data_IF_814869410153
#
_entry.id   IF_814869410153
#
_cell.length_a   1.000
_cell.length_b   1.000
_cell.length_c   1.000
_cell.angle_alpha   90.00
_cell.angle_beta   90.00
_cell.angle_gamma   90.00
#
_symmetry.space_group_name_H-M   'P 1'
#
loop_
_entity.id
_entity.type
_entity.pdbx_description
1 polymer ?
#
# COMPACT_ATOMS: atom_id res chain seq x y z
N UNK A 1 -12.73 -16.80 -8.96
CA UNK A 1 -13.47 -17.56 -8.35
C UNK A 1 -12.23 -18.62 -7.84
N UNK A 2 -12.56 -19.09 -6.78
CA UNK A 2 -11.27 -20.00 -5.93
C UNK A 2 -11.11 -21.11 -6.61
N UNK A 3 -9.80 -21.49 -7.16
CA UNK A 3 -10.07 -23.08 -7.96
C UNK A 3 -9.58 -23.83 -6.52
N UNK A 4 -10.60 -24.93 -7.17
CA UNK A 4 -9.90 -26.42 -6.75
C UNK A 4 -8.94 -26.85 -6.87
N UNK A 5 -8.32 -27.69 -6.26
CA UNK A 5 -7.54 -28.44 -6.64
C UNK A 5 -7.33 -29.85 -6.19
N UNK A 6 -6.94 -30.88 -7.15
CA UNK A 6 -6.50 -32.35 -6.59
C UNK A 6 -5.26 -32.88 -5.90
N UNK A 7 -4.91 -34.03 -5.34
CA UNK A 7 -3.65 -34.71 -5.31
C UNK A 7 -3.75 -35.51 -6.56
N UNK A 8 -2.53 -35.76 -7.54
CA UNK A 8 -1.99 -36.88 -8.22
C UNK A 8 -1.85 -38.13 -7.68
N UNK A 9 -1.92 -39.01 -8.27
CA UNK A 9 -1.59 -39.95 -7.69
C UNK A 9 -0.01 -40.38 -7.31
N UNK A 10 0.89 -40.46 -7.82
CA UNK A 10 2.31 -39.93 -7.99
C UNK A 10 2.75 -39.14 -6.96
N UNK A 11 1.96 -37.69 -6.60
CA UNK A 11 2.16 -36.87 -5.73
C UNK A 11 1.67 -37.19 -4.32
N UNK A 12 0.32 -37.98 -4.50
CA UNK A 12 0.02 -38.94 -2.36
C UNK A 12 1.30 -39.43 -2.19
N UNK A 13 2.20 -40.41 -3.42
CA UNK A 13 3.08 -41.07 -2.69
C UNK A 13 4.38 -40.07 -2.21
N UNK A 14 5.10 -38.78 -3.05
CA UNK A 14 5.56 -38.23 -2.73
C UNK A 14 5.27 -37.51 -1.39
N UNK A 15 4.08 -37.13 -1.09
CA UNK A 15 3.06 -36.79 0.35
C UNK A 15 3.25 -38.38 1.79
N UNK A 16 3.33 -39.37 1.05
CA UNK A 16 2.96 -40.66 2.10
C UNK A 16 4.43 -40.55 2.32
N UNK A 17 5.41 -40.38 1.72
CA UNK A 17 6.85 -40.68 2.24
C UNK A 17 7.15 -40.03 2.95
N UNK A 18 6.83 -37.90 2.79
CA UNK A 18 7.36 -37.01 3.27
C UNK A 18 7.07 -37.10 5.00
N UNK A 19 5.29 -37.36 4.96
CA UNK A 19 4.64 -37.44 6.48
C UNK A 19 5.24 -38.47 7.59
N UNK A 20 6.00 -39.44 6.35
CA UNK A 20 6.64 -40.64 7.35
C UNK A 20 8.01 -40.34 7.99
N UNK A 21 8.70 -39.24 7.06
CA UNK A 21 10.11 -38.68 8.02
C UNK A 21 9.78 -37.86 8.89
N UNK A 22 8.28 -37.28 8.98
CA UNK A 22 7.86 -36.65 9.90
C UNK A 22 7.20 -37.46 11.22
N UNK A 23 7.38 -38.99 10.98
CA UNK A 23 6.50 -39.88 11.84
C UNK A 23 5.07 -39.56 12.33
N UNK A 24 4.21 -39.10 11.26
CA UNK A 24 3.26 -38.54 11.33
C UNK A 24 2.22 -39.91 10.38
N UNK A 25 0.77 -40.16 10.78
CA UNK A 25 0.21 -41.16 10.49
C UNK A 25 -0.94 -39.89 9.39
N UNK A 26 -2.12 -40.60 8.51
CA UNK A 26 -2.64 -40.18 7.42
C UNK A 26 -3.64 -39.34 8.18
N UNK A 27 -3.59 -39.03 9.22
CA UNK A 27 -4.35 -38.00 10.08
C UNK A 27 -4.20 -37.59 11.29
N UNK A 28 -2.81 -37.33 11.67
CA UNK A 28 -2.31 -36.67 12.76
C UNK A 28 -3.00 -35.37 13.03
N UNK A 29 -2.83 -35.07 14.19
CA UNK A 29 -3.33 -33.93 14.71
C UNK A 29 -2.06 -32.85 14.01
N UNK A 30 -1.30 -33.16 14.69
CA UNK A 30 -0.11 -32.44 14.35
C UNK A 30 -0.09 -31.83 12.83
N UNK A 31 -0.41 -32.22 11.99
CA UNK A 31 -0.30 -32.10 10.31
C UNK A 31 -1.50 -30.86 9.93
N UNK A 32 -2.73 -31.57 10.34
CA UNK A 32 -3.89 -30.48 9.67
C UNK A 32 -3.45 -29.38 10.60
N UNK A 33 -3.12 -29.17 12.20
CA UNK A 33 -3.27 -27.71 12.65
C UNK A 33 -1.91 -27.23 12.15
N UNK A 34 -0.34 -27.89 12.01
CA UNK A 34 0.08 -27.40 10.91
C UNK A 34 -0.54 -26.36 9.50
N UNK A 35 -1.43 -27.07 9.07
CA UNK A 35 -1.77 -26.73 7.50
C UNK A 35 -2.98 -25.85 8.05
N UNK A 36 -3.06 -25.23 9.46
CA UNK A 36 -4.39 -24.72 9.50
C UNK A 36 -5.84 -25.35 8.56
N UNK A 37 -6.26 -26.72 9.10
CA UNK A 37 -7.25 -27.32 8.31
C UNK A 37 -7.71 -28.50 9.68
N UNK A 38 -8.97 -28.81 8.93
CA UNK A 38 -9.46 -29.92 9.52
C UNK A 38 -8.89 -31.57 9.09
N UNK A 39 -9.29 -32.46 9.85
CA UNK A 39 -9.11 -33.52 9.73
C UNK A 39 -9.96 -34.00 8.73
N UNK A 40 -11.62 -33.36 8.21
CA UNK A 40 -12.42 -33.75 7.39
C UNK A 40 -11.48 -33.10 5.73
N UNK A 41 -11.13 -32.70 5.99
CA UNK A 41 -10.02 -31.65 5.15
C UNK A 41 -8.72 -32.17 4.31
N UNK A 42 -8.40 -32.93 5.65
CA UNK A 42 -7.41 -33.79 5.00
C UNK A 42 -7.60 -35.27 4.47
N UNK A 43 -8.84 -36.40 5.19
CA UNK A 43 -9.04 -36.80 4.42
C UNK A 43 -9.82 -36.50 3.30
N UNK A 44 -9.84 -35.61 2.45
CA UNK A 44 -10.65 -35.68 1.05
C UNK A 44 -9.46 -35.62 0.65
N UNK A 45 -8.15 -34.66 1.14
CA UNK A 45 -6.80 -34.59 0.35
C UNK A 45 -6.77 -36.15 -0.06
N UNK A 46 -6.15 -36.99 0.93
CA UNK A 46 -6.55 -38.95 0.71
C UNK A 46 -7.52 -39.27 -0.32
N UNK A 47 -8.83 -38.57 -0.08
CA UNK A 47 -9.16 -39.71 -1.33
C UNK A 47 -9.37 -38.59 -3.14
N UNK A 48 -8.32 -37.72 -2.85
CA UNK A 48 -8.29 -37.15 -4.20
C UNK A 48 -9.83 -36.40 -4.87
N UNK A 49 -10.24 -35.63 -3.50
CA UNK A 49 -11.29 -35.23 -3.80
C UNK A 49 -11.04 -33.65 -3.80
N UNK A 50 -11.03 -32.47 -4.71
CA UNK A 50 -10.80 -31.46 -4.73
C UNK A 50 -11.32 -30.46 -3.36
N UNK A 51 -10.15 -29.52 -3.11
CA UNK A 51 -9.89 -28.87 -1.93
C UNK A 51 -8.99 -27.59 -2.55
N UNK A 52 -9.80 -26.91 -1.48
CA UNK A 52 -9.10 -25.32 -1.64
C UNK A 52 -7.35 -24.99 -1.97
N UNK A 53 -7.51 -24.18 -3.17
CA UNK A 53 -6.12 -24.55 -3.54
C UNK A 53 -5.07 -23.96 -2.42
N UNK A 54 -5.59 -23.09 -2.00
CA UNK A 54 -4.88 -22.57 -0.23
C UNK A 54 -4.14 -23.48 0.46
N UNK A 55 -5.51 -24.29 0.95
CA UNK A 55 -5.58 -25.26 1.90
C UNK A 55 -4.48 -26.33 1.25
N UNK A 56 -4.88 -26.76 -0.19
CA UNK A 56 -4.30 -27.93 -0.72
C UNK A 56 -2.80 -27.39 -0.81
N UNK A 57 -2.05 -26.38 -0.77
CA UNK A 57 -0.42 -25.33 -0.74
C UNK A 57 -0.14 -25.45 0.79
N UNK A 58 -1.44 -25.42 1.87
CA UNK A 58 -0.67 -25.43 3.20
C UNK A 58 -0.45 -27.17 3.75
N UNK A 59 -1.28 -27.78 2.86
CA UNK A 59 -1.11 -29.82 2.96
C UNK A 59 -0.25 -29.57 3.06
N UNK A 60 0.71 -29.39 1.77
CA UNK A 60 2.11 -30.07 1.24
C UNK A 60 3.33 -29.49 2.06
N UNK A 61 3.36 -28.10 2.18
CA UNK A 61 3.79 -27.14 3.03
C UNK A 61 4.16 -27.89 4.24
N UNK A 62 2.99 -28.08 4.98
CA UNK A 62 3.35 -28.88 6.63
C UNK A 62 4.21 -30.07 6.61
N UNK A 63 4.19 -30.53 5.49
CA UNK A 63 5.18 -32.17 5.36
C UNK A 63 6.26 -31.32 4.23
N UNK A 64 6.47 -30.41 3.88
CA UNK A 64 7.96 -29.66 3.52
C UNK A 64 8.06 -30.17 1.94
N UNK A 65 7.01 -30.32 1.10
CA UNK A 65 6.61 -30.49 -0.13
C UNK A 65 6.11 -29.11 -0.63
N UNK A 66 6.74 -29.11 -2.07
CA UNK A 66 6.10 -28.46 -3.05
C UNK A 66 4.64 -28.73 -3.92
N UNK A 67 3.90 -27.91 -3.44
CA UNK A 67 1.93 -28.66 -4.04
C UNK A 67 2.48 -28.87 -5.55
N UNK A 68 3.28 -27.97 -6.69
CA UNK A 68 2.95 -28.27 -7.71
C UNK A 68 3.33 -29.64 -8.12
N UNK A 69 4.39 -30.44 -7.73
CA UNK A 69 4.41 -31.73 -7.35
C UNK A 69 3.66 -33.06 -7.20
N UNK A 70 2.82 -32.12 -6.55
CA UNK A 70 1.60 -32.76 -6.11
C UNK A 70 0.38 -33.10 -6.27
N UNK A 71 -0.08 -31.88 -7.18
CA UNK A 71 -1.32 -31.38 -7.78
C UNK A 71 -1.59 -32.59 -9.06
N UNK A 72 -2.63 -33.24 -9.68
CA UNK A 72 -2.81 -33.44 -10.39
C UNK A 72 -2.93 -32.69 -11.89
N UNK A 73 -1.40 -33.16 -12.73
CA UNK A 73 -1.19 -32.29 -14.21
C UNK A 73 -2.42 -31.53 -15.05
N UNK A 74 -3.61 -32.41 -15.20
CA UNK A 74 -4.78 -32.38 -16.34
C UNK A 74 -5.70 -31.05 -15.19
N UNK A 75 -5.36 -30.81 -14.42
CA UNK A 75 -6.06 -29.80 -14.18
C UNK A 75 -5.79 -28.27 -14.25
N UNK A 76 -4.12 -28.30 -15.23
CA UNK A 76 -3.43 -27.38 -15.80
C UNK A 76 -3.69 -26.88 -17.13
N UNK A 77 -4.34 -28.37 -17.89
CA UNK A 77 -4.31 -28.28 -19.60
C UNK A 77 -5.60 -27.69 -19.60
N UNK A 78 -5.65 -25.97 -20.13
CA UNK A 78 -6.42 -25.70 -20.95
C UNK A 78 -6.00 -26.44 -22.42
N UNK A 79 -6.99 -26.69 -23.25
CA UNK A 79 -6.94 -27.15 -24.32
C UNK A 79 -6.09 -26.09 -25.54
N UNK A 80 -4.67 -26.74 -25.65
CA UNK A 80 -3.23 -26.12 -26.57
C UNK A 80 -4.04 -25.71 -27.84
N UNK A 81 -4.75 -26.39 -28.64
CA UNK A 81 -5.87 -26.74 -29.68
C UNK A 81 -6.79 -25.13 -30.25
N UNK A 82 -7.28 -24.61 -29.38
CA UNK A 82 -8.28 -23.42 -29.44
C UNK A 82 -7.06 -22.34 -29.57
N UNK A 83 -6.07 -22.41 -28.68
CA UNK A 83 -4.96 -21.62 -28.32
C UNK A 83 -4.34 -20.52 -29.25
N UNK A 84 -3.90 -21.17 -30.68
CA UNK A 84 -3.00 -21.03 -31.44
C UNK A 84 -3.92 -20.40 -32.79
N UNK A 85 -4.81 -20.02 -32.68
CA UNK A 85 -5.80 -19.01 -33.28
C UNK A 85 -6.03 -18.23 -32.35
N UNK A 86 -6.69 -18.10 -31.13
CA UNK A 86 -6.92 -16.90 -30.24
C UNK A 86 -5.55 -16.13 -29.72
N UNK A 87 -4.61 -17.15 -30.16
CA UNK A 87 -3.60 -15.90 -29.24
C UNK A 87 -2.63 -14.96 -29.88
N UNK A 88 -2.98 -15.17 -31.23
CA UNK A 88 -2.41 -13.75 -31.66
C UNK A 88 -3.02 -12.46 -31.64
N UNK A 89 -4.08 -12.38 -31.46
CA UNK A 89 -5.23 -11.43 -30.62
C UNK A 89 -5.57 -11.22 -29.26
N UNK A 90 -5.30 -12.45 -28.79
CA UNK A 90 -5.77 -12.45 -26.79
C UNK A 90 -4.75 -12.31 -26.23
N UNK A 91 -3.21 -12.74 -27.06
CA UNK A 91 -2.03 -12.42 -26.62
C UNK A 91 -1.61 -11.14 -25.63
N UNK A 92 -2.08 -9.92 -26.00
CA UNK A 92 -2.22 -8.71 -25.70
C UNK A 92 -2.85 -7.91 -24.37
N UNK A 93 -4.04 -8.93 -24.17
CA UNK A 93 -4.77 -8.15 -23.30
C UNK A 93 -5.11 -9.74 -22.65
N UNK A 94 -4.64 -10.72 -22.00
CA UNK A 94 -5.40 -11.95 -21.25
C UNK A 94 -4.34 -12.68 -20.49
N UNK A 95 -3.16 -12.89 -20.90
CA UNK A 95 -2.11 -13.13 -20.08
C UNK A 95 -1.45 -12.46 -19.05
N UNK A 96 -1.82 -11.58 -18.65
CA UNK A 96 -1.63 -10.53 -17.60
C UNK A 96 -2.46 -10.48 -16.40
N UNK A 97 -3.65 -10.92 -16.25
CA UNK A 97 -4.55 -10.57 -15.59
C UNK A 97 -4.42 -11.61 -14.13
N UNK A 98 -3.21 -11.47 -14.04
CA UNK A 98 -2.67 -12.30 -12.44
C UNK A 98 -1.44 -11.94 -11.47
N UNK A 99 -0.67 -11.23 -12.12
CA UNK A 99 0.47 -10.17 -11.89
C UNK A 99 0.31 -9.10 -12.07
N UNK A 100 -0.12 -8.63 -11.02
CA UNK A 100 -0.70 -6.72 -11.23
C UNK A 100 1.33 -6.48 -11.26
N UNK A 101 0.84 -4.98 -11.85
CA UNK A 101 2.30 -4.97 -12.35
C UNK A 101 2.68 -3.40 -11.23
N UNK A 102 3.43 -3.84 -10.17
CA UNK A 102 3.75 -3.21 -9.72
C UNK A 102 5.35 -2.61 -9.32
N UNK A 103 5.62 -0.93 -9.23
CA UNK A 103 6.62 -0.50 -9.19
C UNK A 103 6.50 0.54 -8.46
N UNK A 104 6.92 0.20 -7.05
CA UNK A 104 7.55 0.61 -5.70
C UNK A 104 8.33 1.91 -6.01
N UNK A 105 9.12 2.14 -7.13
CA UNK A 105 10.30 2.83 -6.97
C UNK A 105 11.12 3.34 -5.61
N UNK A 106 10.69 4.95 -5.81
CA UNK A 106 11.61 5.24 -4.28
C UNK A 106 10.94 5.13 -3.15
N UNK A 107 10.16 4.38 -3.04
CA UNK A 107 8.40 4.45 -1.61
C UNK A 107 9.46 3.80 -0.31
N UNK A 108 9.46 4.53 0.22
CA UNK A 108 9.78 3.78 1.81
C UNK A 108 9.47 2.46 2.27
N UNK A 109 10.09 1.67 2.55
CA UNK A 109 9.59 0.44 3.82
C UNK A 109 9.07 1.10 4.72
N UNK A 110 7.74 0.99 5.12
CA UNK A 110 7.39 0.94 6.81
C UNK A 110 7.97 -0.22 7.78
N UNK A 111 9.35 0.32 8.25
CA UNK A 111 9.54 -0.55 9.15
C UNK A 111 8.52 -0.48 10.78
N UNK A 112 8.13 0.20 10.69
CA UNK A 112 7.15 0.74 11.93
C UNK A 112 5.70 1.05 11.75
N UNK A 113 4.84 1.06 12.36
CA UNK A 113 3.79 1.28 11.98
C UNK A 113 2.75 1.58 12.80
N UNK A 114 2.49 2.53 13.90
CA UNK A 114 1.57 2.44 14.66
C UNK A 114 0.24 3.05 14.31
N UNK A 115 -0.76 2.28 15.12
CA UNK A 115 -2.06 2.67 15.51
C UNK A 115 -2.93 3.15 13.32
N UNK A 116 -3.66 4.35 13.33
CA UNK A 116 -3.88 4.55 11.86
C UNK A 116 -4.67 3.82 11.12
N UNK A 117 -5.48 2.09 12.04
CA UNK A 117 -6.80 1.54 11.41
C UNK A 117 -7.69 2.12 10.53
N UNK A 118 -8.22 2.90 11.63
CA UNK A 118 -9.31 3.76 11.13
C UNK A 118 -9.51 4.63 9.84
N UNK A 119 -8.25 5.28 9.89
CA UNK A 119 -7.51 5.95 8.47
C UNK A 119 -7.60 4.91 7.46
N UNK A 120 -6.91 3.95 7.71
CA UNK A 120 -6.77 3.05 6.65
C UNK A 120 -8.19 2.29 5.83
N UNK A 121 -9.00 1.88 6.97
CA UNK A 121 -9.98 1.28 6.45
C UNK A 121 -11.14 2.21 6.05
N UNK A 122 -10.99 3.78 6.60
CA UNK A 122 -11.95 4.89 5.27
C UNK A 122 -11.48 5.16 4.20
N UNK A 123 -10.25 5.47 3.99
CA UNK A 123 -9.16 4.57 2.83
C UNK A 123 -9.83 3.91 1.95
N UNK A 124 -9.45 2.86 2.25
CA UNK A 124 -10.10 1.63 1.69
C UNK A 124 -11.63 1.97 1.33
N UNK A 125 -12.33 2.10 2.12
CA UNK A 125 -13.55 1.85 1.65
C UNK A 125 -13.89 3.46 0.36
N UNK A 126 -13.43 4.27 0.46
CA UNK A 126 -13.25 5.43 -0.33
C UNK A 126 -13.20 4.45 -1.69
N UNK A 127 -11.77 4.56 -1.36
CA UNK A 127 -11.01 3.55 -2.86
C UNK A 127 -11.98 2.32 -3.67
N UNK A 128 -12.44 2.01 -2.75
CA UNK A 128 -12.55 0.44 -3.40
C UNK A 128 -14.19 0.62 -3.32
N UNK A 129 -15.09 1.25 -2.58
CA UNK A 129 -16.75 1.04 -2.73
C UNK A 129 -17.36 2.34 -2.91
N UNK A 130 -16.55 3.42 -2.72
CA UNK A 130 -17.03 5.19 -3.29
C UNK A 130 -16.23 5.21 -4.53
N UNK A 131 -15.35 4.29 -5.45
CA UNK A 131 -14.74 4.77 -6.42
C UNK A 131 -13.90 6.51 -6.57
N UNK A 132 -13.44 6.80 -5.17
CA UNK A 132 -12.92 7.60 -5.27
C UNK A 132 -11.49 7.73 -6.73
N UNK A 133 -11.66 8.46 -7.32
CA UNK A 133 -10.52 8.68 -8.57
C UNK A 133 -9.20 9.51 -7.56
N UNK A 134 -9.62 10.15 -6.87
CA UNK A 134 -8.56 10.87 -6.69
C UNK A 134 -8.21 11.11 -5.09
N UNK A 135 -7.19 10.66 -4.10
CA UNK A 135 -7.16 10.86 -2.64
C UNK A 135 -5.91 11.50 -2.09
N UNK A 136 -6.35 12.85 -1.76
CA UNK A 136 -5.14 13.46 -0.54
C UNK A 136 -4.89 13.67 0.63
N UNK A 137 -3.72 12.87 0.80
CA UNK A 137 -3.38 12.58 2.14
C UNK A 137 -2.86 14.01 2.63
N UNK A 138 -3.44 14.69 3.64
CA UNK A 138 -2.67 16.30 4.14
C UNK A 138 -2.46 16.20 5.18
N UNK A 139 -1.47 16.91 5.50
CA UNK A 139 -1.36 17.00 6.96
C UNK A 139 0.45 17.56 7.53
N UNK A 140 0.66 17.76 8.56
CA UNK A 140 2.00 18.96 8.65
C UNK A 140 2.92 17.87 8.40
N UNK A 141 4.36 18.06 8.35
CA UNK A 141 5.35 17.31 8.27
C UNK A 141 5.90 16.58 8.79
N UNK A 142 6.58 14.88 8.64
CA UNK A 142 6.50 14.39 10.09
C UNK A 142 5.18 13.54 10.41
N UNK A 143 3.68 14.18 10.69
CA UNK A 143 2.69 13.09 10.88
C UNK A 143 2.54 11.48 10.25
N UNK A 144 3.09 11.30 9.44
CA UNK A 144 3.05 10.09 8.92
C UNK A 144 2.41 9.75 7.29
N UNK A 145 2.04 10.51 6.71
CA UNK A 145 1.48 10.40 5.15
C UNK A 145 1.94 9.97 4.71
N UNK A 146 3.02 9.77 4.63
CA UNK A 146 3.98 8.89 3.27
C UNK A 146 3.95 7.26 3.64
N UNK A 147 3.81 7.12 4.61
CA UNK A 147 3.88 5.92 5.42
C UNK A 147 2.59 4.70 5.59
N UNK A 148 1.73 6.33 5.77
CA UNK A 148 -0.03 5.83 5.44
C UNK A 148 -0.10 5.60 3.94
N UNK A 149 0.26 6.17 2.88
CA UNK A 149 0.00 6.20 1.76
C UNK A 149 0.65 4.83 1.05
N UNK A 150 1.75 4.64 1.79
CA UNK A 150 2.57 3.34 1.14
C UNK A 150 1.90 2.12 1.61
N UNK A 151 1.33 2.20 3.03
CA UNK A 151 1.04 1.15 4.12
C UNK A 151 -0.97 0.61 3.35
N UNK A 152 -1.49 1.75 3.01
CA UNK A 152 -2.98 1.71 1.75
C UNK A 152 -2.71 1.19 0.30
N UNK A 153 -1.13 1.48 -0.16
CA UNK A 153 -1.19 0.53 -1.37
C UNK A 153 -0.45 -1.02 -1.72
N UNK A 154 0.43 -1.38 -0.31
CA UNK A 154 0.24 -2.41 -0.12
C UNK A 154 -1.01 -3.01 0.33
N UNK A 155 -1.76 -2.81 0.72
CA UNK A 155 -2.73 -3.33 1.08
C UNK A 155 -3.85 -3.22 -0.35
N UNK A 156 -3.79 -2.84 -1.28
CA UNK A 156 -4.55 -2.02 -2.25
C UNK A 156 -4.03 -3.02 -3.13
N UNK A 157 -2.54 -3.73 -3.45
CA UNK A 157 -2.37 -4.23 -4.63
C UNK A 157 -2.77 -5.02 -5.62
N UNK A 158 -3.51 -5.86 -4.76
CA UNK A 158 -3.85 -6.86 -5.29
C UNK A 158 -5.69 -6.90 -5.85
N UNK A 159 -6.20 -5.48 -5.64
CA UNK A 159 -7.15 -4.85 -6.08
C UNK A 159 -6.96 -4.13 -7.59
N UNK A 160 -5.48 -3.94 -8.13
CA UNK A 160 -5.39 -3.12 -8.97
C UNK A 160 -4.47 -3.64 -9.45
N UNK A 161 -4.95 -3.47 -11.23
CA UNK A 161 -3.70 -4.36 -12.26
C UNK A 161 -2.33 -3.71 -12.07
N UNK A 162 -2.22 -2.16 -12.09
CA UNK A 162 -0.69 -1.15 -12.10
C UNK A 162 -0.90 -0.61 -10.81
N UNK A 163 0.24 -0.57 -9.98
CA UNK A 163 0.53 0.04 -8.81
C UNK A 163 1.99 0.65 -9.27
N UNK A 164 1.78 1.93 -9.15
CA UNK A 164 3.15 2.82 -9.13
C UNK A 164 3.44 4.19 -7.82
N UNK A 165 4.41 3.99 -7.66
CA UNK A 165 5.02 4.90 -6.69
C UNK A 165 5.71 6.12 -7.25
N UNK A 166 5.40 7.23 -7.01
CA UNK A 166 6.75 8.01 -7.28
C UNK A 166 6.70 9.40 -6.37
N UNK A 167 8.15 9.61 -6.21
CA UNK A 167 8.14 10.95 -4.90
C UNK A 167 8.32 12.45 -5.91
N UNK A 168 7.68 13.22 -5.49
CA UNK A 168 7.39 14.84 -5.79
C UNK A 168 8.68 15.29 -5.09
N UNK A 169 9.29 14.93 -4.29
CA UNK A 169 10.77 15.40 -3.30
C UNK A 169 11.44 16.51 -4.04
N UNK A 170 11.46 15.88 -5.51
CA UNK A 170 12.76 16.87 -6.35
C UNK A 170 12.23 17.77 -6.98
N UNK A 171 10.91 17.96 -6.95
CA UNK A 171 9.75 18.68 -7.88
C UNK A 171 10.44 18.46 -9.70
N UNK A 172 9.86 17.56 -9.91
CA UNK A 172 10.07 16.75 -11.21
C UNK A 172 9.38 17.93 -12.45
N UNK A 173 9.96 17.87 -13.49
CA UNK A 173 8.91 18.41 -14.44
C UNK A 173 7.74 17.58 -14.89
N UNK A 174 6.66 17.83 -14.78
CA UNK A 174 5.18 17.01 -15.58
C UNK A 174 5.71 15.96 -16.58
N UNK A 175 6.24 16.56 -17.78
CA UNK A 175 6.52 15.90 -18.92
C UNK A 175 6.88 14.49 -18.52
N UNK A 176 8.20 15.03 -17.49
CA UNK A 176 8.98 13.78 -17.33
C UNK A 176 8.12 12.14 -16.18
N UNK A 177 7.42 12.76 -16.01
CA UNK A 177 6.20 11.86 -14.58
C UNK A 177 5.45 11.21 -15.46
N UNK A 178 5.04 11.99 -16.42
CA UNK A 178 3.54 11.58 -17.26
C UNK A 178 4.51 10.61 -18.55
N UNK A 179 5.52 10.82 -18.63
CA UNK A 179 5.85 9.76 -19.63
C UNK A 179 6.61 8.65 -18.75
N UNK A 180 7.12 8.79 -17.57
CA UNK A 180 7.36 7.55 -16.99
C UNK A 180 6.40 6.73 -16.42
N UNK A 181 5.05 7.34 -16.23
CA UNK A 181 3.96 7.14 -16.00
C UNK A 181 3.64 6.33 -17.01
N UNK A 182 3.41 6.88 -18.35
CA UNK A 182 3.02 6.08 -19.40
C UNK A 182 3.60 4.93 -19.92
N UNK A 183 4.66 4.90 -19.66
CA UNK A 183 5.57 3.70 -20.33
C UNK A 183 5.69 2.27 -19.41
N UNK A 184 5.14 3.01 -17.74
CA UNK A 184 4.72 1.90 -17.04
C UNK A 184 3.77 1.18 -17.44
N UNK A 185 2.82 2.24 -17.22
CA UNK A 185 1.32 1.60 -18.13
C UNK A 185 1.14 0.82 -18.92
N UNK A 186 1.88 1.39 -20.08
CA UNK A 186 1.93 0.29 -21.62
C UNK A 186 2.89 -0.65 -21.14
N UNK A 187 3.27 -0.94 -20.12
CA UNK A 187 4.49 -2.13 -20.58
C UNK A 187 5.79 -1.88 -20.72
N UNK A 188 6.14 -0.84 -21.19
CA UNK A 188 7.47 -0.43 -22.15
C UNK A 188 6.78 -0.36 -23.32
N UNK A 189 5.74 -0.76 -23.72
CA UNK A 189 5.42 -0.79 -25.18
C UNK A 189 4.97 0.60 -25.85
N UNK A 190 5.00 1.55 -25.06
CA UNK A 190 4.78 2.77 -26.19
C UNK A 190 6.30 3.78 -26.13
N UNK A 191 6.61 4.18 -27.21
CA UNK A 191 8.04 4.52 -27.32
C UNK A 191 7.82 6.04 -27.99
N UNK A 192 6.51 6.63 -28.66
CA UNK A 192 6.16 7.41 -29.08
C UNK A 192 5.05 8.20 -28.36
N UNK A 193 5.28 9.22 -27.02
CA UNK A 193 4.76 9.77 -27.05
C UNK A 193 4.07 11.04 -27.24
N UNK A 194 3.46 11.78 -26.66
CA UNK A 194 2.61 12.91 -27.62
C UNK A 194 3.75 14.22 -27.25
N UNK A 195 3.80 15.23 -28.32
CA UNK A 195 4.92 16.02 -28.02
C UNK A 195 4.48 16.95 -26.92
N UNK A 196 3.30 17.26 -26.38
CA UNK A 196 2.29 18.25 -25.50
C UNK A 196 2.00 17.56 -24.41
N UNK A 197 2.44 18.52 -23.26
CA UNK A 197 1.46 17.44 -21.70
C UNK A 197 0.34 17.73 -22.08
N UNK A 198 -0.87 17.98 -22.34
CA UNK A 198 -1.84 17.94 -22.45
C UNK A 198 -2.30 16.84 -23.36
N UNK A 199 -1.32 15.96 -24.25
CA UNK A 199 -1.69 15.05 -25.66
C UNK A 199 -1.12 13.70 -24.32
N UNK A 200 0.02 13.81 -23.89
CA UNK A 200 0.27 12.86 -22.62
C UNK A 200 -0.47 12.72 -21.54
N UNK A 201 -1.41 13.78 -20.72
CA UNK A 201 -2.47 13.73 -20.08
C UNK A 201 -3.41 12.77 -20.05
N UNK A 202 -3.84 13.19 -21.33
CA UNK A 202 -5.39 12.71 -22.73
C UNK A 202 -5.09 11.07 -22.24
N UNK A 203 -3.36 10.71 -22.86
CA UNK A 203 -3.18 9.44 -22.89
C UNK A 203 -2.84 8.88 -21.61
N UNK A 204 -2.21 9.58 -20.41
CA UNK A 204 -2.63 8.99 -19.52
C UNK A 204 -3.90 8.39 -18.88
N UNK A 205 -4.57 8.89 -19.22
CA UNK A 205 -6.47 8.97 -19.10
C UNK A 205 -6.98 7.72 -19.54
N UNK A 206 -6.47 7.62 -20.82
CA UNK A 206 -6.93 6.71 -21.83
C UNK A 206 -6.64 5.37 -21.18
N UNK A 207 -5.28 5.03 -20.64
CA UNK A 207 -4.95 4.34 -19.77
C UNK A 207 -5.56 3.65 -18.09
N UNK A 208 -5.64 5.07 -17.90
CA UNK A 208 -6.61 4.84 -16.18
C UNK A 208 -8.27 4.60 -16.63
N UNK A 209 -8.43 4.49 -17.48
CA UNK A 209 -10.02 4.10 -18.32
C UNK A 209 -9.76 2.59 -19.12
N UNK A 210 -8.88 2.01 -19.47
CA UNK A 210 -8.60 0.80 -19.50
C UNK A 210 -8.18 0.10 -18.82
N UNK A 211 -7.37 0.29 -17.76
CA UNK A 211 -7.11 -0.52 -16.69
C UNK A 211 -7.05 0.40 -15.07
N UNK A 212 -7.62 -0.86 -14.45
CA UNK A 212 -7.71 -0.47 -12.90
C UNK A 212 -6.02 -0.26 -12.26
N UNK A 213 -5.68 1.37 -12.37
CA UNK A 213 -4.50 1.54 -11.86
C UNK A 213 -4.53 2.54 -10.35
N UNK A 214 -3.95 2.15 -9.44
CA UNK A 214 -3.23 3.41 -8.08
C UNK A 214 -2.14 3.68 -8.59
N UNK A 215 -2.19 4.51 -8.41
CA UNK A 215 -0.98 5.86 -9.04
C UNK A 215 -1.00 6.39 -7.24
N UNK A 216 0.36 6.44 -7.02
CA UNK A 216 0.62 7.31 -5.56
C UNK A 216 2.03 8.25 -5.71
N UNK A 217 1.44 9.55 -5.62
CA UNK A 217 2.28 10.70 -5.97
C UNK A 217 2.48 11.00 -4.23
N UNK A 218 4.00 11.10 -3.90
CA UNK A 218 4.36 11.20 -2.70
C UNK A 218 5.20 12.94 -2.82
N UNK A 219 5.44 13.62 -1.59
CA UNK A 219 5.77 15.15 -1.58
C UNK A 219 4.97 15.84 -2.57
N UNK A 220 3.77 15.97 -2.63
CA UNK A 220 3.08 17.23 -3.85
C UNK A 220 3.63 19.08 -3.36
N UNK A 221 3.60 19.14 -1.93
CA UNK A 221 4.11 19.80 -1.57
C UNK A 221 5.37 20.48 -2.04
N UNK A 222 5.92 20.24 -3.08
CA UNK A 222 7.45 20.19 -3.53
C UNK A 222 7.25 21.03 -4.52
N UNK A 223 6.15 20.85 -5.53
CA UNK A 223 5.77 21.67 -6.45
C UNK A 223 4.84 23.11 -6.62
N UNK A 224 4.57 22.70 -5.49
CA UNK A 224 3.38 24.03 -4.93
C UNK A 224 4.19 25.01 -4.12
N UNK A 225 3.88 26.56 -4.39
CA UNK A 225 4.84 27.75 -3.84
C UNK A 225 4.75 27.88 -2.01
N UNK A 226 6.01 27.95 -1.93
CA UNK A 226 5.71 27.66 -0.30
C UNK A 226 5.46 28.96 0.67
N UNK A 227 4.26 28.66 1.48
CA UNK A 227 3.77 29.52 2.21
C UNK A 227 2.49 30.23 1.44
N UNK A 228 2.04 29.47 0.58
CA UNK A 228 0.84 29.98 0.08
C UNK A 228 0.01 29.35 0.75
N UNK A 229 -1.19 30.59 1.38
CA UNK A 229 -2.13 30.00 1.87
C UNK A 229 -3.37 29.53 0.58
N UNK A 230 -3.39 29.31 -0.69
CA UNK A 230 -3.80 29.61 -1.89
C UNK A 230 -3.47 27.95 -2.68
N UNK A 231 -2.36 27.37 -1.64
CA UNK A 231 -2.26 25.72 -2.44
C UNK A 231 -1.57 26.01 -4.22
N UNK A 232 -1.07 27.51 -4.79
CA UNK A 232 -0.47 27.80 -5.96
C UNK A 232 0.84 27.25 -6.37
N UNK A 233 0.96 26.93 -7.62
CA UNK A 233 1.94 26.07 -8.12
C UNK A 233 3.26 26.84 -8.41
N UNK A 234 4.51 26.31 -8.06
CA UNK A 234 5.75 27.29 -8.64
C UNK A 234 5.41 27.24 -10.10
N UNK A 235 6.15 28.56 -10.36
CA UNK A 235 6.80 28.51 -11.72
C UNK A 235 7.05 27.30 -12.92
N UNK A 236 6.27 27.35 -13.55
CA UNK A 236 6.69 26.30 -14.16
C UNK A 236 5.73 24.63 -13.94
N UNK A 237 4.80 24.95 -12.98
CA UNK A 237 4.46 23.41 -12.40
C UNK A 237 3.31 23.38 -12.77
N UNK A 238 2.45 24.71 -13.16
CA UNK A 238 0.62 24.97 -13.35
C UNK A 238 0.20 23.39 -13.93
N UNK A 239 1.19 22.80 -15.05
CA UNK A 239 0.62 21.73 -15.86
C UNK A 239 -0.05 20.43 -14.64
N UNK A 240 0.50 20.10 -13.48
CA UNK A 240 0.23 19.32 -12.29
C UNK A 240 -1.79 19.77 -12.49
N UNK A 241 -1.92 20.98 -11.96
CA UNK A 241 -2.97 21.49 -11.46
C UNK A 241 -4.00 21.03 -12.45
N UNK A 242 -3.50 21.27 -14.12
CA UNK A 242 -5.34 20.20 -14.74
C UNK A 242 -4.40 18.81 -15.25
N UNK A 243 -3.52 18.11 -14.74
CA UNK A 243 -3.56 16.56 -14.52
C UNK A 243 -4.45 16.38 -13.43
N UNK A 244 -4.49 16.91 -12.25
CA UNK A 244 -4.98 16.41 -11.27
C UNK A 244 -6.75 16.62 -11.45
N UNK A 245 -6.67 17.81 -12.30
CA UNK A 245 -8.17 18.07 -12.71
C UNK A 245 -8.76 17.28 -13.77
N UNK A 246 -8.02 17.02 -14.82
CA UNK A 246 -8.26 16.47 -15.82
C UNK A 246 -8.91 14.42 -15.22
N UNK A 247 -8.18 14.19 -13.81
CA UNK A 247 -7.98 13.13 -13.39
C UNK A 247 -9.37 12.86 -12.31
N UNK A 248 -9.64 13.96 -12.13
CA UNK A 248 -10.96 14.25 -11.07
C UNK A 248 -12.13 14.50 -11.90
N UNK A 249 -11.95 15.06 -12.86
CA UNK A 249 -13.33 14.84 -13.58
C UNK A 249 -13.81 14.03 -14.61
N UNK A 250 -12.48 13.40 -14.57
CA UNK A 250 -13.06 12.05 -15.86
C UNK A 250 -13.50 10.58 -14.83
N UNK A 251 -14.47 9.88 -15.76
CA UNK A 251 -15.04 8.83 -15.39
C UNK A 251 -13.77 7.50 -15.91
N UNK A 252 -13.41 7.13 -14.10
CA UNK A 252 -12.42 5.77 -14.54
C UNK A 252 -12.66 4.78 -13.26
N UNK A 253 -11.87 3.61 -13.56
CA UNK A 253 -11.84 3.07 -12.11
C UNK A 253 -10.51 3.08 -11.43
N UNK A 254 -9.67 3.95 -11.59
CA UNK A 254 -8.39 3.69 -11.29
C UNK A 254 -8.01 4.98 -9.85
N UNK A 255 -7.29 5.29 -9.26
CA UNK A 255 -7.28 6.20 -8.41
C UNK A 255 -5.69 6.55 -8.63
N UNK A 256 -5.54 7.85 -8.24
CA UNK A 256 -4.75 8.78 -7.84
C UNK A 256 -4.46 9.15 -6.09
N UNK A 257 -3.77 8.57 -5.68
CA UNK A 257 -3.69 8.95 -4.33
C UNK A 257 -2.24 9.64 -4.39
N UNK A 258 -1.93 11.30 -4.15
CA UNK A 258 -1.25 11.85 -3.25
C UNK A 258 -1.00 12.17 -1.97
N UNK A 259 0.16 12.61 -1.44
CA UNK A 259 0.80 13.19 -0.26
C UNK A 259 0.93 14.35 0.10
N UNK A 260 0.45 15.25 0.62
CA UNK A 260 0.63 17.11 0.69
C UNK A 260 0.39 17.52 2.31
N UNK A 261 1.94 18.79 2.32
CA UNK A 261 1.15 19.38 3.61
C UNK A 261 0.03 20.50 3.23
N UNK A 262 -0.12 20.88 2.27
CA UNK A 262 -1.36 21.91 1.69
C UNK A 262 -1.95 21.51 0.31
N UNK A 263 -3.39 21.50 0.46
CA UNK A 263 -3.85 21.10 -0.79
C UNK A 263 -3.71 22.15 -2.10
N UNK A 264 -3.35 21.32 -3.01
CA UNK A 264 -3.06 22.08 -4.38
C UNK A 264 -4.83 23.01 -4.57
N UNK A 265 -4.73 23.88 -5.19
CA UNK A 265 -6.13 24.81 -5.19
C UNK A 265 -6.87 24.11 -6.24
N UNK A 266 -6.53 23.85 -7.11
CA UNK A 266 -7.47 22.44 -8.16
C UNK A 266 -8.32 21.76 -7.49
N UNK A 267 -7.91 21.66 -6.56
CA UNK A 267 -8.41 20.12 -5.39
C UNK A 267 -9.88 20.93 -4.75
N UNK A 268 -9.51 22.03 -4.45
CA UNK A 268 -10.29 22.57 -3.62
C UNK A 268 -11.88 23.20 -4.35
N UNK A 269 -11.73 22.97 -5.68
CA UNK A 269 -13.02 22.83 -6.42
C UNK A 269 -13.32 21.65 -6.90
N UNK A 270 -13.11 20.85 -6.60
CA UNK A 270 -13.26 19.37 -7.00
C UNK A 270 -13.68 18.17 -5.85
N UNK A 271 -13.08 18.67 -4.71
CA UNK A 271 -13.31 18.07 -3.33
C UNK A 271 -14.82 17.76 -2.92
N UNK A 272 -15.22 16.82 -2.22
CA UNK A 272 -16.57 16.81 -1.41
C UNK A 272 -17.14 15.65 -1.13
N UNK A 273 -17.21 15.36 -0.39
CA UNK A 273 -18.52 13.99 0.73
C UNK A 273 -18.28 12.90 -0.10
N UNK A 274 -19.54 13.50 -1.23
CA UNK A 274 -20.18 12.62 -2.06
C UNK A 274 -19.40 12.72 -3.37
N UNK A 275 -18.52 13.74 -3.39
CA UNK A 275 -17.55 13.55 -4.69
C UNK A 275 -16.51 12.32 -5.08
N UNK A 276 -16.01 12.32 -6.14
CA UNK A 276 -14.40 10.71 -6.76
C UNK A 276 -13.56 11.51 -6.22
N UNK A 277 -13.47 12.97 -5.69
CA UNK A 277 -12.19 13.51 -5.35
C UNK A 277 -12.68 13.96 -3.90
N UNK A 278 -11.70 13.02 -2.84
CA UNK A 278 -11.55 13.49 -1.35
C UNK A 278 -10.54 13.95 -0.78
N UNK A 279 -10.46 14.96 0.30
CA UNK A 279 -8.94 15.08 1.44
C UNK A 279 -9.15 14.68 2.39
N UNK A 280 -8.05 13.96 3.11
CA UNK A 280 -8.20 13.22 4.19
C UNK A 280 -6.91 14.03 4.92
N UNK A 281 -7.37 15.24 6.28
CA UNK A 281 -6.58 15.93 7.00
C UNK A 281 -6.21 14.89 7.84
N UNK A 282 -5.35 14.16 7.87
CA UNK A 282 -4.21 12.89 8.85
C UNK A 282 -3.75 14.10 10.02
N UNK A 283 -4.28 13.75 11.08
CA UNK A 283 -4.02 14.11 12.43
C UNK A 283 -3.42 13.33 13.47
N UNK A 284 -2.64 14.01 14.30
CA UNK A 284 -1.37 13.33 15.04
C UNK A 284 -2.00 11.96 15.44
N UNK A 285 -0.91 11.17 16.44
CA UNK A 285 -1.51 9.92 16.50
C UNK A 285 -2.30 10.29 18.13
N UNK A 286 -2.80 9.26 18.62
CA UNK A 286 -3.68 9.32 19.88
C UNK A 286 -2.13 8.81 20.32
N UNK A 287 -2.95 9.34 22.19
CA UNK A 287 -1.81 8.84 23.22
C UNK A 287 -0.95 7.66 23.63
N UNK A 288 -1.84 6.37 22.83
CA UNK A 288 -1.86 4.90 23.42
C UNK A 288 -0.46 4.98 22.11
N UNK A 289 -0.77 5.23 21.32
CA UNK A 289 -0.02 5.07 20.37
C UNK A 289 1.37 5.80 19.95
N UNK A 290 1.32 6.98 20.46
CA UNK A 290 2.27 7.74 20.95
C UNK A 290 3.71 7.67 21.89
N UNK A 291 2.54 6.14 22.91
CA UNK A 291 3.64 6.08 23.38
C UNK A 291 4.17 4.86 22.91
N UNK A 292 3.79 4.26 22.23
CA UNK A 292 4.54 3.09 21.29
C UNK A 292 5.61 3.52 20.87
N UNK A 293 5.83 4.64 19.94
CA UNK A 293 7.04 4.83 19.48
C UNK A 293 7.97 5.10 20.31
N UNK A 294 7.89 5.49 21.68
CA UNK A 294 8.87 5.66 22.85
C UNK A 294 9.34 4.47 23.16
N UNK A 295 7.98 3.32 23.37
CA UNK A 295 9.11 2.12 23.55
C UNK A 295 9.80 1.25 23.05
N UNK A 296 9.55 1.86 21.33
CA UNK A 296 10.81 1.22 20.32
C UNK A 296 12.28 2.24 21.01
N UNK A 297 12.41 3.29 21.52
CA UNK A 297 13.47 3.68 21.66
C UNK A 297 13.87 3.53 23.25
N UNK A 298 13.15 2.54 23.93
CA UNK A 298 14.03 2.42 25.22
C UNK A 298 12.41 2.52 26.53
N UNK A 299 12.74 1.79 27.62
CA UNK A 299 11.98 2.10 29.24
C UNK A 299 11.69 3.30 29.20
N UNK A 300 11.03 4.23 29.58
CA UNK A 300 10.37 5.64 29.80
C UNK A 300 9.63 5.62 31.58
N UNK A 301 9.81 6.63 32.32
CA UNK A 301 9.77 6.68 33.59
C UNK A 301 8.45 7.74 33.41
N UNK A 302 7.15 7.80 33.43
CA UNK A 302 6.32 8.86 33.49
C UNK A 302 4.82 8.49 34.07
N UNK A 303 4.25 9.33 34.42
CA UNK A 303 3.02 8.91 34.74
C UNK A 303 1.99 9.15 33.63
N UNK A 304 0.68 8.70 33.76
CA UNK A 304 -0.42 9.27 32.13
C UNK A 304 -1.20 10.51 32.44
N UNK A 305 -0.76 11.49 32.81
CA UNK A 305 -0.82 12.73 33.00
C UNK A 305 0.59 13.07 31.89
N UNK A 306 1.77 13.00 32.99
CA UNK A 306 2.96 13.42 31.98
C UNK A 306 2.98 12.45 30.21
N UNK A 307 2.62 11.27 30.31
CA UNK A 307 2.39 11.03 28.48
C UNK A 307 1.43 11.96 28.47
N UNK A 308 -0.11 12.21 28.58
CA UNK A 308 -0.71 13.00 28.25
C UNK A 308 -0.15 13.94 27.20
N UNK A 309 0.62 15.31 28.22
CA UNK A 309 0.81 16.14 28.31
C UNK A 309 2.02 16.30 27.21
N UNK A 310 2.91 14.96 27.21
CA UNK A 310 3.99 14.92 26.37
C UNK A 310 3.73 15.26 24.70
N UNK A 311 2.51 14.30 24.49
CA UNK A 311 2.15 13.64 23.44
C UNK A 311 1.05 14.86 22.49
N UNK A 312 0.26 15.52 23.82
CA UNK A 312 -0.26 16.10 23.42
C UNK A 312 0.56 17.86 22.82
N UNK A 313 1.62 18.16 23.75
CA UNK A 313 2.61 19.19 23.49
C UNK A 313 2.84 19.11 21.91
N UNK A 314 3.37 17.93 21.54
CA UNK A 314 3.66 18.10 20.00
C UNK A 314 2.89 17.25 19.32
N UNK A 315 1.64 17.93 18.93
CA UNK A 315 0.44 17.14 18.85
C UNK A 315 0.20 15.76 17.92
N UNK A 316 0.83 14.98 18.79
CA UNK A 316 0.72 13.28 18.08
C UNK A 316 1.61 13.13 16.91
N UNK A 317 2.75 14.29 16.51
CA UNK A 317 3.28 14.03 15.61
C UNK A 317 4.37 12.86 15.82
N UNK A 318 4.91 11.83 14.67
CA UNK A 318 5.48 10.69 14.81
C UNK A 318 6.69 11.41 15.18
N UNK A 319 7.29 12.23 13.73
CA UNK A 319 8.62 12.37 13.70
C UNK A 319 8.95 13.30 14.65
N UNK A 320 8.22 14.20 15.98
CA UNK A 320 8.15 15.27 16.72
C UNK A 320 8.62 13.98 17.87
N UNK A 321 7.86 13.11 18.10
CA UNK A 321 7.86 12.21 19.13
C UNK A 321 9.27 11.16 19.05
N UNK A 322 9.41 10.45 17.91
CA UNK A 322 10.86 10.00 17.75
C UNK A 322 11.64 10.60 18.16
N UNK A 323 12.22 12.14 17.86
CA UNK A 323 13.02 13.08 18.45
C UNK A 323 12.80 13.42 19.84
N UNK A 324 11.89 14.06 20.46
CA UNK A 324 11.69 14.09 21.84
C UNK A 324 12.35 12.37 22.94
N UNK A 325 11.56 11.25 22.13
CA UNK A 325 11.71 9.83 22.99
C UNK A 325 13.30 10.13 22.76
N UNK A 326 14.44 10.32 21.75
CA UNK A 326 16.12 10.46 21.95
C UNK A 326 16.38 11.32 22.74
N UNK A 327 15.58 12.36 23.16
CA UNK A 327 16.20 13.58 23.58
C UNK A 327 15.84 13.21 25.42
N UNK A 328 14.53 12.64 25.51
CA UNK A 328 14.38 12.15 26.67
C UNK A 328 15.27 11.24 27.13
N UNK A 329 15.29 10.21 26.60
CA UNK A 329 16.17 9.13 26.81
C UNK A 329 18.09 9.99 27.03
N UNK A 330 18.74 10.53 26.20
CA UNK A 330 19.72 10.26 25.84
C UNK A 330 20.37 11.98 27.38
N UNK A 331 19.45 12.93 27.45
CA UNK A 331 19.71 13.80 28.35
C UNK A 331 18.68 14.17 29.60
N UNK A 332 17.38 13.12 30.07
CA UNK A 332 16.57 13.28 31.04
C UNK A 332 16.75 11.76 31.77
N UNK A 333 17.50 10.70 31.57
CA UNK A 333 17.81 9.39 32.21
C UNK A 333 16.27 8.94 32.07
N UNK A 334 15.46 8.80 30.46
CA UNK A 334 14.30 8.61 30.47
C UNK A 334 13.11 8.69 31.22
N UNK A 335 13.42 9.89 31.72
CA UNK A 335 12.47 10.35 32.96
C UNK A 335 11.74 11.67 32.16
N UNK A 336 10.52 11.30 31.98
CA UNK A 336 9.21 12.67 31.12
C UNK A 336 9.35 13.38 32.24
N UNK A 337 9.17 13.08 33.33
CA UNK A 337 8.69 14.10 34.27
C UNK A 337 9.77 15.32 34.76
N UNK A 338 10.84 15.04 34.39
CA UNK A 338 12.47 16.01 34.22
C UNK A 338 12.58 16.68 32.71
N UNK A 339 11.70 16.18 31.54
CA UNK A 339 11.62 16.62 30.69
C UNK A 339 10.77 17.66 30.58
N UNK A 340 9.70 17.61 30.97
CA UNK A 340 8.29 18.30 31.00
C UNK A 340 8.87 19.72 32.01
N UNK A 341 9.16 19.54 32.97
CA UNK A 341 10.09 20.46 33.60
C UNK A 341 10.88 21.25 33.43
N UNK A 342 11.88 21.01 32.71
CA UNK A 342 12.83 21.76 31.72
C UNK A 342 12.27 22.24 30.44
N UNK A 343 11.05 21.63 30.03
CA UNK A 343 10.12 22.59 29.39
C UNK A 343 9.57 23.75 29.74
N UNK A 344 9.22 23.59 31.33
CA UNK A 344 8.45 24.55 31.68
C UNK A 344 9.45 25.94 32.12
N UNK A 345 10.71 25.35 32.20
CA UNK A 345 11.67 26.85 32.59
C UNK A 345 12.13 27.52 31.34
N UNK A 346 11.35 27.34 29.98
CA UNK A 346 11.90 28.38 28.96
C UNK A 346 12.66 27.95 28.19
N UNK A 347 13.50 26.67 28.34
CA UNK A 347 14.60 26.89 27.46
C UNK A 347 13.94 25.31 26.17
N UNK A 348 13.88 26.13 25.02
CA UNK A 348 13.08 25.95 23.59
C UNK A 348 14.54 25.28 23.16
N UNK A 349 14.26 23.84 22.62
CA UNK A 349 14.74 22.65 22.00
C UNK A 349 14.07 22.42 20.65
N UNK A 350 12.96 22.59 20.24
CA UNK A 350 12.32 21.88 19.17
C UNK A 350 10.81 22.87 18.61
N UNK A 351 11.28 24.17 19.52
CA UNK A 351 9.66 25.04 18.56
C UNK A 351 9.43 25.29 17.17
N UNK A 352 10.79 25.09 16.23
CA UNK A 352 10.19 24.84 15.04
C UNK A 352 10.62 23.78 14.05
N UNK A 353 9.22 22.34 14.64
CA UNK A 353 9.47 21.59 13.34
C UNK A 353 8.17 21.76 13.28
#
# INVERSE_FOLDING_TARGET
MMNSVRASESGLKLVDQARRQKRWNKTAVAWYTSAFTSRATLNRFWGRQSIRTDTFMAICSAVGLDWEKVVEPDQFEIDQFEIDQMELTALSTTALAGIGHLDWGGAPEPRSFYGRMQELNTLQEWILQDNCCLVALLGMGGIGKTTLAVKLAHLLQDKFEFVMWRSLRNAPPLEEVLADMIQFLSVQQETNLPSSVDGKILRLIQYLQGARCLLVLDNTESILESGSRTGGYREGYAGYGELLRTIGETSHNSCLVMTSREAPQDLTLLEGEALPVRCFPLKGLPETHGQEIFKEKGNFIGDDTQWMTLIERYAGNPLALKMVACAVRDFFDSNIAQFLDFLKEGSFIFDDI
#
